data_IF_763819048747
#
_entry.id   IF_763819048747
#
_cell.length_a   1.000
_cell.length_b   1.000
_cell.length_c   1.000
_cell.angle_alpha   90.00
_cell.angle_beta   90.00
_cell.angle_gamma   90.00
#
_symmetry.space_group_name_H-M   'P 1'
#
loop_
_entity.id
_entity.type
_entity.pdbx_description
1 polymer ?
#
# COMPACT_ATOMS: atom_id res chain seq x y z
N UNK A 1 41.15 34.27 38.11
CA UNK A 1 40.34 34.83 38.50
C UNK A 1 39.10 34.29 38.84
N UNK A 2 38.81 34.06 40.56
CA UNK A 2 37.85 33.15 40.71
C UNK A 2 36.36 33.62 41.30
N UNK A 3 35.57 33.35 40.48
CA UNK A 3 34.12 34.22 41.17
C UNK A 3 33.57 33.27 41.47
N UNK A 4 33.19 33.00 42.79
CA UNK A 4 31.83 32.47 43.50
C UNK A 4 30.58 33.21 43.81
N UNK A 5 29.77 32.60 43.59
CA UNK A 5 28.33 33.49 44.21
C UNK A 5 27.99 32.07 45.42
N UNK A 6 27.58 32.62 46.46
CA UNK A 6 26.83 31.93 47.33
C UNK A 6 25.96 32.79 48.13
N UNK A 7 24.61 32.25 48.18
CA UNK A 7 23.22 32.63 49.16
C UNK A 7 22.39 31.45 48.53
N UNK A 8 21.71 30.45 49.40
CA UNK A 8 21.32 30.65 50.97
C UNK A 8 20.05 31.38 50.80
N UNK A 9 18.94 30.37 51.74
CA UNK A 9 17.67 30.88 52.45
C UNK A 9 16.83 30.81 51.91
N UNK A 10 15.47 29.61 52.02
CA UNK A 10 14.97 29.25 53.20
C UNK A 10 13.78 28.58 52.61
N UNK A 11 13.17 27.03 52.91
CA UNK A 11 12.89 27.06 54.68
C UNK A 11 11.42 27.45 54.70
N UNK A 12 10.58 26.62 54.37
CA UNK A 12 8.90 26.93 54.87
C UNK A 12 8.49 25.13 54.94
N UNK A 13 8.80 24.62 56.13
CA UNK A 13 7.90 23.66 56.67
C UNK A 13 6.40 23.84 56.82
N UNK A 14 5.82 23.26 56.01
CA UNK A 14 4.16 23.19 56.65
C UNK A 14 3.45 21.46 56.78
N UNK A 15 3.14 21.17 58.37
CA UNK A 15 3.06 20.69 59.47
C UNK A 15 1.25 20.10 58.84
N UNK A 16 0.86 18.72 58.74
CA UNK A 16 0.39 17.92 58.97
C UNK A 16 -1.22 18.39 58.89
N UNK A 17 -2.63 17.90 58.51
CA UNK A 17 -3.34 17.49 58.68
C UNK A 17 -4.15 16.41 58.15
N UNK A 18 -4.12 15.11 59.55
CA UNK A 18 -4.63 14.07 59.37
C UNK A 18 -6.15 14.30 59.62
N UNK A 19 -7.06 13.30 58.81
CA UNK A 19 -8.13 12.87 58.34
C UNK A 19 -8.33 11.39 58.61
N UNK A 20 -8.56 10.77 59.14
CA UNK A 20 -8.92 9.57 59.70
C UNK A 20 -10.73 8.92 58.84
N UNK A 21 -10.29 8.04 57.95
CA UNK A 21 -11.99 7.19 57.88
C UNK A 21 -13.02 7.56 57.29
N UNK A 22 -13.32 7.44 56.14
CA UNK A 22 -15.03 6.28 56.28
C UNK A 22 -14.50 5.41 55.51
N UNK A 23 -14.72 3.67 55.68
CA UNK A 23 -14.57 2.73 54.95
C UNK A 23 -16.40 2.95 54.42
N UNK A 24 -16.07 2.41 52.52
CA UNK A 24 -17.27 2.25 52.12
C UNK A 24 -16.41 0.89 51.32
N UNK A 25 -16.40 -0.18 51.74
CA UNK A 25 -16.24 -1.48 50.94
C UNK A 25 -17.65 -1.52 49.57
N UNK A 26 -16.84 -1.04 48.62
CA UNK A 26 -17.79 -1.70 47.08
C UNK A 26 -16.66 -1.93 45.88
N UNK A 27 -17.33 -3.36 45.73
CA UNK A 27 -16.31 -4.10 44.42
C UNK A 27 -16.53 -2.95 43.49
N UNK A 28 -15.84 -2.69 43.15
CA UNK A 28 -15.80 -1.77 41.57
C UNK A 28 -15.02 -2.81 40.53
N UNK A 29 -16.43 -3.48 40.50
CA UNK A 29 -16.49 -4.38 38.96
C UNK A 29 -15.82 -3.49 38.23
N UNK A 30 -14.58 -4.75 38.16
CA UNK A 30 -13.39 -3.98 37.19
C UNK A 30 -14.23 -3.72 35.49
N UNK A 31 -14.38 -2.63 35.10
CA UNK A 31 -14.84 -2.56 33.71
C UNK A 31 -13.90 -3.34 33.16
N UNK A 32 -13.86 -4.74 32.47
CA UNK A 32 -12.76 -4.78 31.06
C UNK A 32 -12.06 -3.56 30.83
N UNK A 33 -11.25 -3.60 30.41
CA UNK A 33 -9.82 -2.57 30.28
C UNK A 33 -10.52 -3.18 28.49
N UNK A 34 -11.33 -2.34 28.00
CA UNK A 34 -11.34 -2.52 26.55
C UNK A 34 -10.38 -2.98 25.68
N UNK A 35 -10.03 -4.01 24.95
CA UNK A 35 -8.77 -3.87 24.09
C UNK A 35 -8.53 -3.22 23.18
N UNK A 36 -7.40 -1.93 23.49
CA UNK A 36 -7.77 -1.09 21.80
C UNK A 36 -8.31 -1.77 21.01
N UNK A 37 -8.77 -1.19 19.41
CA UNK A 37 -9.49 -1.77 18.60
C UNK A 37 -8.33 -2.20 17.77
N UNK A 38 -8.52 -3.89 17.98
CA UNK A 38 -7.63 -4.24 16.89
C UNK A 38 -7.38 -3.70 15.32
N UNK A 39 -6.42 -2.93 15.27
CA UNK A 39 -6.10 -2.41 14.22
C UNK A 39 -6.62 -3.34 12.78
N UNK A 40 -7.59 -2.84 11.88
CA UNK A 40 -7.39 -4.00 11.28
C UNK A 40 -6.67 -4.42 9.80
N UNK A 41 -6.14 -5.64 9.86
CA UNK A 41 -4.86 -6.39 9.34
C UNK A 41 -4.69 -5.83 7.81
N UNK A 42 -3.74 -5.07 7.39
CA UNK A 42 -3.67 -4.64 6.10
C UNK A 42 -3.53 -5.68 5.28
N UNK A 43 -3.21 -6.55 5.23
CA UNK A 43 -3.25 -8.12 4.81
C UNK A 43 -4.75 -8.39 4.65
N UNK A 44 -5.42 -7.81 3.67
CA UNK A 44 -6.72 -8.06 3.45
C UNK A 44 -7.16 -9.16 2.24
N UNK A 45 -6.09 -9.35 1.45
CA UNK A 45 -6.23 -10.48 0.62
C UNK A 45 -6.11 -11.79 0.84
N UNK A 46 -7.54 -12.54 0.86
CA UNK A 46 -7.51 -14.40 1.25
C UNK A 46 -6.69 -15.05 0.89
N UNK A 47 -6.55 -14.68 -0.46
CA UNK A 47 -5.45 -15.82 -1.06
C UNK A 47 -4.29 -15.61 -0.32
N UNK A 48 -3.40 -14.14 0.04
CA UNK A 48 -2.16 -14.43 0.81
C UNK A 48 -2.43 -14.54 1.97
N UNK A 49 -3.52 -14.03 2.80
CA UNK A 49 -3.35 -14.66 4.16
C UNK A 49 -3.77 -16.49 4.30
N UNK A 50 -4.43 -16.96 3.61
CA UNK A 50 -4.25 -18.80 3.76
C UNK A 50 -2.98 -19.21 3.05
N UNK A 51 -2.35 -18.44 2.16
CA UNK A 51 -0.98 -18.75 2.15
C UNK A 51 -0.20 -18.68 3.28
N UNK A 52 -0.16 -17.81 3.70
CA UNK A 52 0.98 -16.98 5.07
C UNK A 52 0.13 -17.82 6.06
N UNK A 53 -0.92 -18.32 6.14
CA UNK A 53 -1.35 -19.16 7.30
C UNK A 53 -1.29 -20.63 7.79
N UNK A 54 -1.39 -21.09 5.88
CA UNK A 54 -1.46 -22.73 5.92
C UNK A 54 -0.09 -23.19 6.24
N UNK A 55 0.11 -24.04 7.19
CA UNK A 55 1.40 -24.53 7.57
C UNK A 55 1.23 -25.95 5.91
N UNK A 56 2.87 -25.78 5.73
CA UNK A 56 3.11 -26.10 4.60
C UNK A 56 2.37 -26.51 3.32
N UNK A 57 1.71 -25.11 2.86
CA UNK A 57 1.15 -24.33 2.12
C UNK A 57 2.33 -23.90 0.99
N UNK A 58 3.57 -23.68 1.29
CA UNK A 58 4.55 -23.30 0.42
C UNK A 58 5.55 -23.89 1.11
N UNK A 59 6.79 -24.41 0.23
CA UNK A 59 8.00 -24.78 0.39
C UNK A 59 8.99 -23.60 1.12
N UNK A 60 10.21 -23.97 2.15
CA UNK A 60 10.94 -22.91 2.57
C UNK A 60 11.51 -21.91 1.75
N UNK A 61 11.10 -20.40 2.14
CA UNK A 61 11.92 -20.09 1.02
C UNK A 61 11.02 -19.13 -0.04
N UNK A 62 9.58 -19.86 -0.57
CA UNK A 62 9.18 -19.29 -1.68
C UNK A 62 8.89 -17.87 -1.56
N UNK A 63 8.88 -17.05 -2.31
CA UNK A 63 8.70 -15.77 -2.75
C UNK A 63 7.36 -15.58 -3.30
N UNK A 64 6.87 -14.39 -3.52
CA UNK A 64 5.24 -14.48 -3.73
C UNK A 64 5.68 -12.84 -4.53
N UNK A 65 4.79 -12.34 -5.48
CA UNK A 65 4.59 -10.79 -5.40
C UNK A 65 3.64 -10.44 -5.47
N UNK A 66 3.84 -9.36 -4.98
CA UNK A 66 2.72 -8.83 -4.05
C UNK A 66 3.04 -6.96 -3.98
N UNK A 67 1.57 -5.86 -4.56
CA UNK A 67 1.88 -4.82 -3.94
C UNK A 67 1.46 -4.72 -2.55
N UNK A 68 2.44 -3.47 -2.60
CA UNK A 68 2.88 -2.63 -1.09
C UNK A 68 2.37 -1.38 -1.08
N UNK A 69 1.12 -1.04 -0.37
CA UNK A 69 0.31 0.68 -0.33
C UNK A 69 1.26 1.20 1.11
N UNK A 70 1.53 2.10 0.96
CA UNK A 70 1.76 3.00 2.14
C UNK A 70 1.64 4.58 1.40
N UNK A 71 1.88 5.45 3.01
CA UNK A 71 1.81 6.74 2.59
C UNK A 71 3.17 7.59 1.72
N UNK A 72 4.19 6.67 2.71
CA UNK A 72 5.54 7.07 2.26
C UNK A 72 6.15 5.63 1.65
N UNK A 73 6.68 5.56 0.42
CA UNK A 73 7.04 5.21 -0.72
C UNK A 73 8.50 4.36 -0.41
N UNK A 74 9.51 5.32 0.01
CA UNK A 74 10.53 5.39 0.85
C UNK A 74 10.48 4.41 2.27
N UNK A 75 9.71 4.70 3.27
CA UNK A 75 9.54 3.52 4.56
C UNK A 75 9.14 2.31 3.94
N UNK A 76 8.01 2.32 2.76
CA UNK A 76 7.58 1.13 2.50
C UNK A 76 8.36 -0.14 1.71
N UNK A 77 9.55 0.68 1.56
CA UNK A 77 10.60 -0.13 0.53
C UNK A 77 11.88 -0.70 1.85
N UNK A 78 12.11 0.37 2.67
CA UNK A 78 12.98 0.07 3.83
C UNK A 78 11.82 -1.43 4.67
N UNK A 79 10.42 -1.28 4.65
CA UNK A 79 9.49 -2.29 5.05
C UNK A 79 10.04 -3.64 4.51
N UNK A 80 9.39 -3.61 3.19
CA UNK A 80 10.01 -4.61 2.32
C UNK A 80 11.18 -5.63 2.67
N UNK A 81 12.47 -4.35 2.06
CA UNK A 81 13.93 -4.76 2.71
C UNK A 81 14.39 -5.18 3.91
N UNK A 82 13.75 -4.83 5.09
CA UNK A 82 13.81 -5.85 6.83
C UNK A 82 12.96 -6.99 6.63
N UNK A 83 12.25 -7.35 6.32
CA UNK A 83 11.51 -8.69 5.97
C UNK A 83 12.44 -9.84 4.62
N UNK A 84 13.41 -9.06 4.13
CA UNK A 84 14.01 -10.11 3.60
C UNK A 84 12.98 -10.28 1.53
N UNK A 85 12.17 -8.69 1.66
CA UNK A 85 11.95 -8.90 0.34
C UNK A 85 12.63 -8.10 -0.30
N UNK A 86 12.53 -8.30 -1.62
CA UNK A 86 13.25 -7.14 -2.69
C UNK A 86 12.12 -6.63 -3.63
N UNK A 87 12.48 -5.15 -3.90
CA UNK A 87 11.38 -4.25 -4.96
C UNK A 87 11.88 -5.34 -6.33
N UNK A 88 10.83 -4.97 -7.18
CA UNK A 88 10.47 -5.11 -8.56
C UNK A 88 10.55 -4.01 -9.11
N UNK A 89 9.46 -3.33 -9.10
CA UNK A 89 9.20 -2.23 -9.57
C UNK A 89 8.14 -1.13 -8.67
N UNK A 90 7.94 0.04 -9.49
CA UNK A 90 6.72 1.11 -8.39
C UNK A 90 6.08 1.57 -9.17
N UNK A 91 5.24 2.26 -8.69
CA UNK A 91 4.34 3.03 -9.30
C UNK A 91 3.96 4.31 -7.96
N UNK A 92 5.10 5.29 -8.60
CA UNK A 92 5.44 6.53 -7.81
C UNK A 92 3.89 6.99 -7.46
N UNK A 93 3.84 7.14 -6.01
CA UNK A 93 2.83 7.93 -5.58
C UNK A 93 1.41 7.12 -4.88
N UNK A 94 1.40 5.60 -5.43
CA UNK A 94 0.57 4.82 -5.53
C UNK A 94 0.84 3.31 -4.69
N UNK A 95 2.34 2.57 -5.35
CA UNK A 95 2.53 1.29 -4.58
C UNK A 95 3.97 0.94 -4.82
N UNK A 96 4.46 0.48 -4.40
CA UNK A 96 5.77 -0.65 -4.40
C UNK A 96 5.46 -2.15 -4.93
N UNK A 97 5.65 -2.83 -6.26
CA UNK A 97 5.72 -4.18 -6.49
C UNK A 97 7.00 -5.01 -5.61
N UNK A 98 6.77 -5.93 -5.25
CA UNK A 98 8.16 -7.01 -4.10
C UNK A 98 7.51 -8.42 -4.73
N UNK A 99 8.96 -8.82 -4.81
CA UNK A 99 8.90 -10.19 -4.16
C UNK A 99 9.04 -10.46 -2.64
N UNK A 100 8.34 -10.94 -2.22
CA UNK A 100 8.57 -11.25 -0.42
C UNK A 100 8.17 -12.76 -0.26
N UNK A 101 8.88 -13.22 1.01
CA UNK A 101 8.80 -14.78 1.16
C UNK A 101 7.71 -14.88 2.10
N UNK A 102 6.65 -15.87 1.49
CA UNK A 102 5.70 -16.06 2.08
C UNK A 102 5.26 -16.25 3.98
N UNK A 103 6.35 -16.72 4.70
CA UNK A 103 6.60 -16.57 5.61
C UNK A 103 6.34 -15.40 6.53
N UNK A 104 7.15 -14.41 5.46
CA UNK A 104 7.04 -12.90 6.06
C UNK A 104 5.98 -11.91 5.87
N UNK A 105 4.65 -12.38 4.62
CA UNK A 105 3.87 -11.46 4.39
C UNK A 105 2.99 -11.08 5.81
N UNK A 106 2.39 -11.93 6.80
CA UNK A 106 2.33 -11.24 8.25
C UNK A 106 3.12 -10.12 8.54
N UNK A 107 4.37 -10.27 8.81
CA UNK A 107 5.54 -9.36 9.73
C UNK A 107 5.44 -8.29 8.47
N UNK A 108 5.09 -8.26 7.41
CA UNK A 108 5.38 -6.96 6.60
C UNK A 108 4.22 -6.54 6.94
N UNK A 109 3.13 -7.00 6.81
CA UNK A 109 1.54 -6.77 7.03
C UNK A 109 1.58 -6.15 7.82
N UNK A 110 2.07 -6.19 8.81
CA UNK A 110 2.12 -5.59 10.47
C UNK A 110 3.47 -4.71 10.79
N UNK A 111 3.88 -3.80 9.91
CA UNK A 111 4.39 -2.45 9.72
C UNK A 111 3.80 -1.42 9.92
N UNK A 112 4.57 -0.54 10.91
CA UNK A 112 3.51 0.78 10.88
C UNK A 112 3.30 1.64 9.06
N UNK A 113 4.44 1.75 8.32
CA UNK A 113 4.36 2.16 7.23
C UNK A 113 3.72 1.53 5.92
N UNK A 114 3.33 0.14 5.96
CA UNK A 114 2.19 -0.56 5.42
C UNK A 114 0.78 -0.38 5.43
N UNK A 115 0.17 0.37 4.76
CA UNK A 115 -1.29 0.57 4.89
C UNK A 115 -2.36 -0.73 4.19
N UNK A 116 -1.37 -1.45 3.16
CA UNK A 116 -2.16 -2.97 2.32
C UNK A 116 -1.08 -3.41 1.87
N UNK A 117 -1.27 -4.73 1.67
CA UNK A 117 -0.74 -5.65 1.02
C UNK A 117 -1.51 -6.34 0.41
N UNK A 118 -1.31 -6.67 -0.55
CA UNK A 118 -2.19 -7.20 -1.87
C UNK A 118 -1.87 -8.05 -3.31
N UNK A 119 -2.43 -8.81 -3.64
CA UNK A 119 -1.74 -9.99 -4.83
C UNK A 119 -1.61 -9.17 -6.02
N UNK A 120 -0.44 -9.45 -6.69
CA UNK A 120 -0.23 -8.55 -8.34
C UNK A 120 -1.48 -8.94 -9.04
N UNK A 121 -2.49 -8.35 -9.37
CA UNK A 121 -3.14 -8.55 -10.16
C UNK A 121 -2.57 -8.44 -11.63
N UNK A 122 -2.51 -10.05 -12.49
CA UNK A 122 -1.91 -9.98 -13.50
C UNK A 122 -3.21 -9.94 -14.78
N UNK A 123 -3.01 -8.92 -16.00
CA UNK A 123 -4.42 -8.88 -16.58
C UNK A 123 -3.67 -9.74 -17.79
N UNK A 124 -4.21 -11.03 -18.27
CA UNK A 124 -4.53 -12.17 -19.31
C UNK A 124 -4.38 -11.26 -20.50
N UNK A 125 -3.28 -11.08 -20.90
CA UNK A 125 -3.18 -10.79 -22.84
C UNK A 125 -3.44 -11.65 -23.98
N UNK A 126 -4.79 -11.94 -23.83
CA UNK A 126 -5.22 -12.97 -24.40
C UNK A 126 -5.00 -12.41 -25.71
N UNK A 127 -4.14 -12.83 -26.55
CA UNK A 127 -4.13 -12.10 -27.95
C UNK A 127 -4.69 -13.17 -28.94
N UNK A 128 -5.75 -13.53 -29.33
CA UNK A 128 -6.80 -14.65 -30.34
C UNK A 128 -6.43 -14.46 -31.90
N UNK A 129 -5.58 -14.77 -32.37
CA UNK A 129 -5.77 -15.03 -33.65
C UNK A 129 -6.44 -15.34 -34.50
N UNK A 130 -7.66 -16.04 -33.68
CA UNK A 130 -8.72 -16.06 -34.65
C UNK A 130 -9.66 -14.74 -35.15
N UNK A 131 -9.41 -13.93 -34.16
CA UNK A 131 -10.14 -12.67 -34.16
C UNK A 131 -8.64 -11.46 -34.81
N UNK A 132 -7.78 -12.19 -35.41
CA UNK A 132 -6.50 -11.59 -35.69
C UNK A 132 -7.10 -11.55 -37.57
N UNK A 133 -8.51 -11.08 -37.23
CA UNK A 133 -8.70 -10.95 -38.98
C UNK A 133 -7.61 -10.04 -39.66
N UNK A 134 -7.09 -10.33 -41.21
CA UNK A 134 -6.45 -9.93 -41.93
C UNK A 134 -7.32 -8.12 -42.32
N UNK A 135 -7.06 -7.50 -41.60
CA UNK A 135 -8.30 -6.13 -41.37
C UNK A 135 -7.63 -5.68 -42.56
N UNK A 136 -8.47 -5.99 -43.60
CA UNK A 136 -8.05 -5.31 -45.10
C UNK A 136 -8.60 -4.18 -44.46
N UNK A 137 -7.47 -2.92 -44.95
CA UNK A 137 -7.96 -1.56 -44.54
C UNK A 137 -9.09 -1.02 -44.68
N UNK A 138 -9.76 -1.21 -45.72
CA UNK A 138 -10.45 -0.84 -46.81
C UNK A 138 -12.10 -0.87 -45.92
N UNK A 139 -11.93 -1.25 -45.19
CA UNK A 139 -13.81 -1.56 -43.88
C UNK A 139 -13.26 -0.70 -43.03
N UNK A 140 -12.28 -0.89 -42.19
CA UNK A 140 -12.21 0.49 -41.01
C UNK A 140 -12.04 1.65 -41.75
N UNK A 141 -11.55 2.16 -43.00
CA UNK A 141 -11.35 3.40 -43.37
C UNK A 141 -12.52 4.39 -43.73
N UNK A 142 -13.69 3.07 -44.31
CA UNK A 142 -14.77 3.66 -44.51
C UNK A 142 -16.21 3.87 -43.20
N UNK A 143 -15.66 3.14 -41.90
CA UNK A 143 -16.74 3.42 -41.28
C UNK A 143 -15.96 4.85 -40.38
N UNK A 144 -14.80 4.98 -39.91
CA UNK A 144 -14.01 5.61 -39.44
C UNK A 144 -14.37 7.03 -40.00
N UNK A 145 -14.67 6.92 -41.69
CA UNK A 145 -14.74 8.18 -42.65
C UNK A 145 -16.31 8.86 -42.48
N UNK A 146 -17.11 7.66 -42.15
CA UNK A 146 -18.35 8.39 -42.40
C UNK A 146 -19.12 8.72 -41.36
N UNK A 147 -18.17 8.18 -39.74
CA UNK A 147 -18.47 8.38 -38.71
C UNK A 147 -17.76 9.48 -37.99
N UNK A 148 -16.67 9.90 -38.52
CA UNK A 148 -16.05 10.74 -37.82
C UNK A 148 -15.86 12.24 -38.70
N UNK A 149 -16.25 11.91 -39.62
CA UNK A 149 -16.18 13.32 -40.84
C UNK A 149 -14.65 13.88 -40.75
N UNK A 150 -13.64 13.03 -40.71
CA UNK A 150 -12.31 13.07 -40.92
C UNK A 150 -11.47 14.30 -41.50
N UNK A 151 -12.18 14.46 -42.73
CA UNK A 151 -12.01 15.39 -43.40
C UNK A 151 -12.68 16.70 -42.96
N UNK A 152 -13.89 17.14 -42.68
CA UNK A 152 -14.22 18.11 -41.98
C UNK A 152 -13.21 18.76 -40.59
N UNK A 153 -12.88 17.54 -39.92
CA UNK A 153 -12.07 17.83 -38.83
C UNK A 153 -10.39 18.39 -39.23
N UNK A 154 -10.16 17.80 -40.08
CA UNK A 154 -8.89 18.08 -40.85
C UNK A 154 -8.83 19.33 -41.70
N UNK A 155 -9.84 19.55 -42.59
CA UNK A 155 -10.36 21.02 -43.24
C UNK A 155 -10.59 22.20 -42.11
N UNK A 156 -10.79 21.88 -40.71
CA UNK A 156 -11.64 22.96 -39.70
C UNK A 156 -9.43 23.45 -38.70
N UNK A 157 -8.87 22.27 -39.21
CA UNK A 157 -7.24 23.16 -39.13
C UNK A 157 -7.15 22.05 -38.37
N UNK A 158 -7.94 21.33 -37.24
CA UNK A 158 -7.34 20.79 -35.97
C UNK A 158 -6.40 19.84 -36.69
N UNK A 159 -4.96 19.86 -35.94
CA UNK A 159 -4.45 19.27 -35.78
C UNK A 159 -3.82 18.18 -34.71
N UNK A 160 -3.94 18.29 -34.08
CA UNK A 160 -3.85 17.62 -32.70
C UNK A 160 -2.56 17.82 -32.11
N UNK A 161 -2.11 19.20 -32.83
CA UNK A 161 -0.80 20.03 -31.81
C UNK A 161 -0.82 20.13 -30.78
N UNK A 162 0.12 19.95 -29.90
CA UNK A 162 -0.01 19.61 -28.31
C UNK A 162 -0.43 18.21 -27.89
N UNK A 163 -1.61 17.53 -28.20
CA UNK A 163 -1.99 16.53 -27.74
C UNK A 163 -1.08 15.51 -27.51
N UNK A 164 -1.03 14.79 -26.37
CA UNK A 164 0.01 13.18 -26.42
C UNK A 164 -1.58 11.97 -26.32
N UNK A 165 -1.14 11.09 -27.10
CA UNK A 165 -1.93 9.86 -26.62
C UNK A 165 -1.00 8.48 -26.19
N UNK A 166 -1.38 7.96 -25.23
CA UNK A 166 -0.78 6.68 -24.60
C UNK A 166 -1.63 5.72 -24.78
N UNK A 167 -1.32 4.80 -25.36
CA UNK A 167 -1.57 3.42 -25.75
C UNK A 167 -0.88 2.48 -24.64
N UNK A 168 -1.29 1.33 -23.77
CA UNK A 168 -0.95 0.40 -23.15
C UNK A 168 -1.46 -1.11 -23.78
N UNK A 169 -1.10 -1.57 -24.33
CA UNK A 169 -1.15 -2.65 -25.22
C UNK A 169 0.17 -3.63 -25.36
N UNK A 170 -0.15 -5.03 -25.96
CA UNK A 170 0.69 -6.07 -26.13
C UNK A 170 0.83 -5.86 -27.50
N UNK A 171 2.59 -5.34 -28.16
CA UNK A 171 2.35 -5.80 -29.29
C UNK A 171 3.23 -6.85 -29.81
N UNK A 172 2.47 -7.83 -30.10
CA UNK A 172 3.24 -9.47 -30.64
C UNK A 172 4.34 -8.83 -31.29
N UNK A 173 5.28 -9.99 -30.54
CA UNK A 173 6.94 -10.18 -31.21
C UNK A 173 6.37 -11.20 -31.82
N UNK A 174 6.88 -11.45 -32.82
CA UNK A 174 6.81 -12.70 -33.95
C UNK A 174 7.96 -13.28 -33.53
#
# INVERSE_FOLDING_TARGET
MIGRITAAGLGLLLTVGAYAAVSADAPLLAKSTDSPPTTPSPLRDRTLLDLATTPGASPAGTKVSVEVHGSDLGLVRQAIESVGGEEYGSVPGFFVEAHVPVDQLLALSSQPSVGRVAEVTRMSSTFDPANGDTFQNSALEVVIEDTLQLNEWHDAGYTGVGQRIGILDVFGST
#
